data_IF_217391288627
#
_entry.id   IF_217391288627
#
_cell.length_a   1.000
_cell.length_b   1.000
_cell.length_c   1.000
_cell.angle_alpha   90.00
_cell.angle_beta   90.00
_cell.angle_gamma   90.00
#
_symmetry.space_group_name_H-M   'P 1'
#
loop_
_entity.id
_entity.type
_entity.pdbx_description
1 polymer ?
#
# COMPACT_ATOMS: atom_id res chain seq x y z
N UNK A 1 13.82 12.25 -4.31
CA UNK A 1 13.79 12.70 -3.55
C UNK A 1 12.72 11.58 -2.66
N UNK A 2 12.80 11.25 -1.35
CA UNK A 2 12.10 10.11 -0.42
C UNK A 2 11.47 10.85 0.91
N UNK A 3 10.17 10.67 0.65
CA UNK A 3 9.41 10.91 1.81
C UNK A 3 9.47 9.95 3.16
N UNK A 4 10.36 10.12 4.55
CA UNK A 4 10.23 9.17 5.16
C UNK A 4 9.28 9.24 6.46
N UNK A 5 8.35 8.31 6.41
CA UNK A 5 7.69 8.54 7.32
C UNK A 5 7.68 7.25 8.64
N UNK A 6 7.77 7.54 9.95
CA UNK A 6 8.14 6.87 11.05
C UNK A 6 6.55 6.27 11.98
N UNK A 7 6.30 5.71 12.04
CA UNK A 7 4.97 5.40 12.30
C UNK A 7 5.37 4.78 13.98
N UNK A 8 4.27 5.42 15.05
CA UNK A 8 4.20 5.17 16.03
C UNK A 8 3.34 3.73 16.38
N UNK A 9 3.74 2.68 16.00
CA UNK A 9 3.56 1.28 15.71
C UNK A 9 4.69 0.07 15.87
N UNK A 10 4.53 -0.92 16.42
CA UNK A 10 6.11 -1.42 16.21
C UNK A 10 5.81 -2.62 15.19
N UNK A 11 5.10 -2.71 14.38
CA UNK A 11 5.08 -3.56 13.54
C UNK A 11 3.54 -2.77 12.10
N UNK A 12 3.98 -2.92 11.11
CA UNK A 12 3.19 -2.58 9.82
C UNK A 12 2.13 -3.82 9.27
N UNK A 13 0.97 -4.03 10.08
CA UNK A 13 -0.36 -4.99 10.04
C UNK A 13 -0.19 -4.79 7.99
N UNK A 14 -0.79 -6.01 7.41
CA UNK A 14 -1.30 -6.12 6.34
C UNK A 14 -2.59 -4.57 6.32
N UNK A 15 -3.42 -4.85 7.26
CA UNK A 15 -4.65 -3.78 7.00
C UNK A 15 -3.71 -2.05 6.57
N UNK A 16 -2.92 -1.91 8.25
CA UNK A 16 -2.23 -0.78 7.57
C UNK A 16 -1.38 -0.53 6.30
N UNK A 17 -0.59 -1.72 5.76
CA UNK A 17 -0.19 -1.74 4.51
C UNK A 17 -1.09 -1.42 3.67
N UNK A 18 -2.12 -1.92 3.60
CA UNK A 18 -3.57 -1.52 2.40
C UNK A 18 -3.32 -0.52 2.79
N UNK A 19 -3.43 0.33 4.11
CA UNK A 19 -4.52 1.77 3.75
C UNK A 19 -3.44 2.99 3.68
N UNK A 20 -2.32 2.84 3.79
CA UNK A 20 -0.80 3.62 3.39
C UNK A 20 -0.54 3.06 1.99
N UNK A 21 -0.72 2.39 1.28
CA UNK A 21 -0.41 1.87 0.10
C UNK A 21 -1.47 2.75 -0.64
N UNK A 22 -2.80 2.30 -0.52
CA UNK A 22 -4.09 3.04 -0.86
C UNK A 22 -4.09 4.98 -0.69
N UNK A 23 -3.88 5.36 0.43
CA UNK A 23 -3.58 6.59 0.62
C UNK A 23 -2.05 7.41 -0.41
N UNK A 24 -1.22 7.02 -0.21
CA UNK A 24 0.21 6.88 -1.21
C UNK A 24 -0.30 7.10 -2.54
N UNK A 25 -0.73 6.09 -2.99
CA UNK A 25 -1.43 5.91 -4.62
C UNK A 25 -2.84 7.27 -4.97
N UNK A 26 -3.31 7.74 -3.52
CA UNK A 26 -4.50 8.65 -3.85
C UNK A 26 -3.85 9.94 -4.08
N UNK A 27 -2.74 10.59 -3.05
CA UNK A 27 -1.87 11.80 -3.15
C UNK A 27 -1.03 11.86 -4.33
N UNK A 28 -0.26 10.40 -4.95
CA UNK A 28 0.70 10.72 -6.09
C UNK A 28 -0.19 10.70 -7.62
N UNK A 29 -1.26 10.09 -7.53
CA UNK A 29 -2.30 10.72 -8.43
C UNK A 29 -2.93 12.31 -7.97
N UNK A 30 -3.33 12.51 -7.63
CA UNK A 30 -3.30 14.32 -7.23
C UNK A 30 -2.16 14.67 -7.58
N UNK A 31 -1.17 14.63 -7.05
CA UNK A 31 0.14 15.58 -6.88
C UNK A 31 0.80 15.79 -8.15
N UNK A 32 0.38 14.48 -9.19
CA UNK A 32 0.96 14.37 -10.09
C UNK A 32 0.14 14.68 -11.50
N UNK A 33 -0.86 15.49 -11.15
CA UNK A 33 -2.09 16.16 -12.00
C UNK A 33 -2.65 14.68 -12.23
N UNK A 34 -2.68 13.95 -12.21
CA UNK A 34 -3.42 12.56 -13.10
C UNK A 34 -4.93 12.50 -12.51
N UNK A 35 -5.18 13.61 -11.52
CA UNK A 35 -6.67 13.56 -11.04
C UNK A 35 -7.03 14.97 -10.65
N UNK A 36 -7.68 16.07 -10.78
CA UNK A 36 -7.91 17.35 -10.71
C UNK A 36 -8.06 17.29 -9.09
N UNK A 37 -8.44 16.47 -8.35
CA UNK A 37 -8.85 16.83 -7.18
C UNK A 37 -8.49 15.25 -6.21
N UNK A 38 -7.97 15.13 -4.82
CA UNK A 38 -7.93 14.30 -3.98
C UNK A 38 -9.62 12.75 -4.60
N UNK A 39 -8.75 11.49 -4.50
CA UNK A 39 -9.74 10.57 -5.10
C UNK A 39 -10.77 10.74 -4.08
N UNK A 40 -10.70 10.72 -2.51
CA UNK A 40 -11.92 10.70 -1.69
C UNK A 40 -12.17 12.00 -1.72
N UNK A 41 -12.23 13.72 -1.90
CA UNK A 41 -12.95 14.48 -2.53
C UNK A 41 -13.28 13.90 -4.11
N UNK A 42 -13.32 13.58 -5.23
CA UNK A 42 -13.80 13.02 -6.17
C UNK A 42 -14.86 12.27 -5.69
N UNK A 43 -14.77 11.05 -4.62
CA UNK A 43 -16.20 10.20 -4.62
C UNK A 43 -16.88 10.84 -3.91
N UNK A 44 -16.91 12.30 -3.62
CA UNK A 44 -18.13 12.79 -2.26
C UNK A 44 -18.73 13.78 -3.53
N UNK A 45 -18.12 13.99 -4.47
CA UNK A 45 -18.53 15.19 -5.31
C UNK A 45 -19.97 14.81 -6.03
N UNK A 46 -20.95 15.84 -5.65
CA UNK A 46 -22.10 15.33 -6.69
C UNK A 46 -21.98 14.95 -8.21
N UNK A 47 -22.58 13.78 -8.63
CA UNK A 47 -22.49 13.81 -10.05
C UNK A 47 -23.39 15.27 -10.80
N UNK A 48 -22.03 15.77 -11.41
CA UNK A 48 -22.62 16.65 -12.24
C UNK A 48 -23.15 15.74 -13.88
N UNK A 49 -24.00 16.00 -14.77
CA UNK A 49 -24.83 15.53 -15.89
C UNK A 49 -24.04 14.47 -16.45
N UNK A 50 -24.68 13.48 -15.66
CA UNK A 50 -24.46 11.99 -15.74
C UNK A 50 -23.96 11.83 -17.36
N UNK A 51 -24.26 12.65 -18.54
CA UNK A 51 -23.87 12.04 -19.85
C UNK A 51 -22.83 12.45 -20.10
N UNK A 52 -22.04 13.51 -19.63
CA UNK A 52 -20.82 13.86 -19.30
C UNK A 52 -19.15 12.88 -19.44
N UNK A 53 -18.45 12.90 -20.23
CA UNK A 53 -17.28 12.53 -20.20
C UNK A 53 -16.18 12.31 -19.04
N UNK A 54 -16.45 13.54 -18.28
CA UNK A 54 -15.55 13.35 -17.15
C UNK A 54 -16.35 12.38 -15.86
N UNK A 55 -17.58 12.64 -16.09
CA UNK A 55 -18.23 11.88 -15.19
C UNK A 55 -18.07 10.59 -15.79
N UNK A 56 -18.08 10.08 -16.65
CA UNK A 56 -17.63 8.68 -16.96
C UNK A 56 -16.63 8.17 -16.71
N UNK A 57 -15.01 9.44 -16.54
CA UNK A 57 -13.86 8.83 -16.52
C UNK A 57 -13.69 8.89 -14.98
N UNK A 58 -14.25 9.95 -14.37
CA UNK A 58 -14.26 10.05 -12.67
C UNK A 58 -15.20 8.48 -12.22
N UNK A 59 -16.33 8.00 -12.67
CA UNK A 59 -16.92 6.66 -12.41
C UNK A 59 -15.65 5.84 -12.39
N UNK A 60 -15.14 5.53 -13.40
CA UNK A 60 -13.99 4.63 -14.07
C UNK A 60 -13.09 4.34 -13.31
N UNK A 61 -12.52 5.53 -13.10
CA UNK A 61 -11.47 6.08 -11.81
C UNK A 61 -11.55 5.41 -10.45
N UNK A 62 -13.01 5.87 -9.65
CA UNK A 62 -13.57 5.63 -8.61
C UNK A 62 -13.19 3.87 -8.21
N UNK A 63 -14.50 3.34 -9.33
CA UNK A 63 -14.21 1.71 -9.15
C UNK A 63 -13.17 1.18 -9.67
N UNK A 64 -12.40 1.42 -10.73
CA UNK A 64 -10.83 0.67 -10.15
C UNK A 64 -9.84 1.12 -9.25
N UNK A 65 -9.85 2.18 -8.71
CA UNK A 65 -9.05 2.67 -7.19
C UNK A 65 -9.77 2.08 -6.02
N UNK A 66 -10.91 2.05 -5.87
CA UNK A 66 -11.87 0.72 -5.11
C UNK A 66 -11.44 -0.92 -5.37
N UNK A 67 -11.55 -1.12 -6.81
CA UNK A 67 -11.24 -2.69 -7.00
C UNK A 67 -10.06 -2.80 -5.89
N UNK A 68 -8.64 -2.10 -6.99
CA UNK A 68 -7.14 -1.70 -6.20
C UNK A 68 -7.56 -1.74 -5.01
N UNK A 69 -7.79 -0.93 -3.92
CA UNK A 69 -7.83 -1.09 -2.52
C UNK A 69 -8.32 -2.47 -1.94
N UNK A 70 -9.38 -3.03 -2.46
CA UNK A 70 -9.98 -4.35 -2.20
C UNK A 70 -8.87 -6.01 -2.56
N UNK A 71 -8.30 -5.30 -3.25
CA UNK A 71 -7.07 -6.48 -4.00
C UNK A 71 -5.84 -6.15 -3.25
N UNK A 72 -5.55 -4.88 -2.94
CA UNK A 72 -4.07 -4.64 -1.89
C UNK A 72 -4.41 -5.36 -1.24
N UNK A 73 -5.80 -5.48 -0.29
CA UNK A 73 -5.78 -6.14 1.40
C UNK A 73 -5.75 -7.62 1.04
N UNK A 74 -6.26 -8.18 0.45
CA UNK A 74 -5.81 -9.79 -0.15
C UNK A 74 -4.48 -9.62 -0.29
N UNK A 75 -3.86 -9.17 -0.81
CA UNK A 75 -2.51 -9.28 -1.49
C UNK A 75 -1.60 -9.08 -0.59
N UNK A 76 -1.81 -7.99 0.29
CA UNK A 76 -0.63 -8.00 1.37
C UNK A 76 -0.88 -8.94 2.49
N UNK A 77 -2.34 -9.85 2.84
CA UNK A 77 -2.11 -11.13 3.60
C UNK A 77 -1.26 -12.37 2.55
N UNK A 78 -1.64 -12.39 1.22
CA UNK A 78 -0.73 -13.66 0.38
C UNK A 78 1.01 -13.26 0.59
N UNK A 79 1.63 -11.73 0.77
CA UNK A 79 2.72 -11.28 0.38
C UNK A 79 3.35 -11.58 1.89
N UNK A 80 2.46 -11.44 3.02
CA UNK A 80 2.76 -12.17 4.19
C UNK A 80 2.74 -13.91 4.77
N UNK A 81 2.11 -14.45 4.36
CA UNK A 81 2.33 -15.76 3.94
C UNK A 81 3.57 -16.31 3.13
N UNK A 82 3.94 -15.64 1.91
CA UNK A 82 4.91 -15.86 0.87
C UNK A 82 6.18 -15.84 1.70
N UNK A 83 6.27 -14.65 2.36
CA UNK A 83 7.63 -13.83 3.29
C UNK A 83 7.76 -14.76 4.60
N UNK A 84 6.58 -15.46 5.11
CA UNK A 84 6.72 -16.61 6.10
C UNK A 84 7.05 -17.86 5.35
N UNK A 85 7.03 -18.36 4.44
CA UNK A 85 7.86 -19.55 3.57
C UNK A 85 8.84 -19.47 3.33
N UNK A 86 9.40 -18.43 2.86
CA UNK A 86 10.40 -18.43 2.29
C UNK A 86 11.62 -18.46 3.85
N UNK A 87 11.33 -18.02 4.88
CA UNK A 87 12.49 -18.06 5.97
C UNK A 87 12.75 -19.61 6.72
N UNK A 88 11.12 -19.96 6.31
CA UNK A 88 11.43 -21.77 7.07
C UNK A 88 12.14 -22.91 6.12
N UNK A 89 12.33 -22.64 4.65
CA UNK A 89 13.20 -23.41 3.39
C UNK A 89 14.80 -23.09 4.16
N UNK A 90 15.39 -21.96 5.07
CA UNK A 90 17.09 -22.01 5.33
C UNK A 90 16.75 -22.74 6.46
N UNK A 91 17.76 -24.40 6.17
CA UNK A 91 17.73 -25.76 7.01
C UNK A 91 19.22 -25.38 7.85
N UNK A 92 20.13 -25.02 7.63
CA UNK A 92 21.80 -24.93 8.51
C UNK A 92 21.67 -24.34 9.79
N UNK A 93 20.86 -23.99 10.62
CA UNK A 93 21.10 -23.95 12.07
C UNK A 93 19.98 -24.18 12.78
N UNK A 94 19.92 -25.41 12.88
CA UNK A 94 18.81 -25.57 14.24
C UNK A 94 19.10 -25.51 15.25
N UNK A 95 20.09 -23.72 15.86
CA UNK A 95 19.94 -24.03 17.16
C UNK A 95 18.59 -23.77 18.08
N UNK A 96 17.67 -24.48 18.99
CA UNK A 96 16.54 -23.90 19.70
C UNK A 96 16.80 -23.00 20.11
N UNK A 97 16.71 -21.51 19.20
CA UNK A 97 16.93 -20.39 19.71
C UNK A 97 15.25 -20.15 20.45
N UNK A 98 15.07 -19.91 21.98
CA UNK A 98 14.27 -19.96 23.05
C UNK A 98 13.00 -19.20 22.11
N UNK A 99 12.03 -19.81 22.30
CA UNK A 99 10.45 -18.80 21.21
C UNK A 99 9.81 -17.64 22.08
N UNK A 100 10.75 -16.79 22.57
CA UNK A 100 10.51 -15.25 22.43
C UNK A 100 9.67 -14.53 21.36
N UNK A 101 8.76 -14.77 21.58
CA UNK A 101 7.75 -14.45 20.74
C UNK A 101 7.62 -13.36 19.69
N UNK A 102 8.87 -12.72 19.27
CA UNK A 102 9.07 -11.45 18.51
C UNK A 102 8.55 -11.85 17.33
N UNK A 103 7.64 -11.03 17.08
CA UNK A 103 6.74 -10.96 15.64
C UNK A 103 7.81 -10.48 14.92
N UNK A 104 7.47 -11.39 13.60
CA UNK A 104 8.82 -11.44 12.81
C UNK A 104 8.12 -10.26 11.54
N UNK A 105 9.25 -9.67 11.20
CA UNK A 105 8.48 -8.36 10.52
C UNK A 105 9.36 -8.68 9.25
N UNK A 106 8.95 -7.92 7.92
CA UNK A 106 9.97 -7.61 6.51
C UNK A 106 9.99 -6.47 6.13
N UNK A 107 10.12 -6.65 4.64
CA UNK A 107 10.03 -5.17 3.93
C UNK A 107 9.41 -5.63 2.64
N UNK A 108 8.45 -4.78 2.49
CA UNK A 108 7.28 -4.76 0.84
C UNK A 108 7.95 -3.59 0.51
N UNK A 109 7.87 -3.98 -1.05
CA UNK A 109 7.84 -2.52 -1.87
C UNK A 109 7.07 -2.62 -3.02
N UNK A 110 5.61 -1.52 -2.98
CA UNK A 110 5.74 -1.20 -4.57
C UNK A 110 5.45 -0.18 -5.10
N UNK A 111 5.44 -0.31 -6.56
CA UNK A 111 6.12 0.87 -7.39
C UNK A 111 4.97 1.68 -7.95
N UNK A 112 4.19 2.62 -8.36
CA UNK A 112 3.49 3.55 -9.37
C UNK A 112 4.39 3.91 -10.21
N UNK A 113 3.70 3.84 -10.85
CA UNK A 113 3.91 3.99 -12.35
C UNK A 113 3.37 5.03 -13.55
N UNK A 114 3.43 6.09 -13.69
CA UNK A 114 2.76 6.66 -14.39
C UNK A 114 3.00 7.11 -15.78
N UNK A 115 2.62 6.72 -17.18
CA UNK A 115 3.25 7.16 -18.62
C UNK A 115 2.42 6.01 -19.38
N UNK A 116 2.84 5.99 -20.57
CA UNK A 116 1.72 5.18 -21.96
C UNK A 116 2.09 3.68 -21.23
N UNK A 117 3.21 3.28 -20.90
CA UNK A 117 3.48 1.60 -20.59
C UNK A 117 4.54 1.80 -19.38
N UNK A 118 4.89 0.54 -19.08
CA UNK A 118 5.89 0.61 -17.47
C UNK A 118 7.35 1.02 -18.34
N UNK A 119 7.86 0.34 -19.34
CA UNK A 119 9.48 0.76 -19.99
C UNK A 119 9.31 2.19 -20.44
N UNK A 120 8.36 3.10 -21.11
CA UNK A 120 8.60 4.08 -20.82
C UNK A 120 7.80 5.28 -19.92
N UNK A 121 7.87 5.00 -19.14
CA UNK A 121 7.27 5.63 -18.04
C UNK A 121 7.95 7.28 -18.10
N UNK A 122 7.20 7.99 -17.69
CA UNK A 122 7.73 9.53 -17.22
C UNK A 122 7.90 9.81 -16.06
N UNK A 123 7.53 8.92 -14.98
CA UNK A 123 7.58 8.91 -13.48
C UNK A 123 7.30 7.81 -12.60
N UNK A 124 8.66 7.79 -11.94
CA UNK A 124 7.98 6.38 -11.15
C UNK A 124 8.18 6.36 -9.43
N UNK A 125 7.55 6.42 -8.62
CA UNK A 125 7.24 6.45 -7.46
C UNK A 125 7.29 4.99 -6.89
N UNK A 126 8.47 4.83 -5.82
CA UNK A 126 8.62 3.77 -5.22
C UNK A 126 7.55 3.94 -3.89
N UNK A 127 7.35 3.01 -3.01
CA UNK A 127 6.88 3.00 -1.68
C UNK A 127 7.19 2.11 -0.97
N UNK A 128 8.72 2.19 -0.13
CA UNK A 128 8.91 1.33 0.67
C UNK A 128 8.37 0.98 2.20
N UNK A 129 7.24 -0.39 2.55
CA UNK A 129 7.24 -0.46 4.21
C UNK A 129 8.09 -1.39 4.62
N UNK A 130 8.47 -0.66 5.95
CA UNK A 130 9.77 -1.43 6.92
C UNK A 130 8.56 -1.76 8.14
N UNK A 131 9.51 -3.32 8.41
CA UNK A 131 8.70 -3.53 9.67
C UNK A 131 7.49 -4.21 9.27
N UNK A 132 7.15 -4.47 8.20
CA UNK A 132 5.87 -5.65 7.56
C UNK A 132 5.46 -6.79 8.53
N UNK A 133 4.69 -6.76 9.15
CA UNK A 133 4.03 -7.98 9.57
C UNK A 133 4.08 -9.73 8.78
N UNK A 134 4.95 -10.23 8.91
CA UNK A 134 5.11 -11.35 8.19
C UNK A 134 4.73 -12.72 9.27
N UNK A 135 3.30 -13.43 8.69
CA UNK A 135 2.77 -14.21 9.26
C UNK A 135 2.16 -15.21 8.34
N UNK A 136 2.39 -16.74 8.86
CA UNK A 136 1.89 -17.55 7.83
C UNK A 136 -0.13 -18.09 8.47
N UNK A 137 -0.52 -17.30 7.16
CA UNK A 137 -1.87 -17.54 7.65
C UNK A 137 -2.23 -18.98 7.08
N UNK A 138 -3.23 -19.41 7.98
CA UNK A 138 -4.04 -20.68 8.00
C UNK A 138 -3.12 -21.87 9.18
N UNK A 139 -1.92 -21.21 9.28
CA UNK A 139 -1.31 -22.09 10.47
C UNK A 139 -2.44 -21.65 11.82
N UNK A 140 -3.17 -22.07 12.80
CA UNK A 140 -3.55 -22.05 13.53
C UNK A 140 -2.66 -21.25 14.56
N UNK A 141 -2.46 -20.61 15.03
CA UNK A 141 -1.94 -19.66 15.98
C UNK A 141 -2.34 -20.82 17.49
N UNK A 142 -1.80 -21.30 17.75
CA UNK A 142 -2.16 -22.48 18.48
C UNK A 142 -1.91 -21.86 19.87
N UNK A 143 -3.17 -21.75 20.26
CA UNK A 143 -2.83 -20.56 21.36
C UNK A 143 -2.83 -21.77 22.19
N UNK A 144 -1.67 -21.16 22.78
CA UNK A 144 -1.07 -21.87 24.01
C UNK A 144 -1.87 -21.75 24.84
N UNK A 145 -2.83 -22.86 25.12
CA UNK A 145 -4.17 -22.93 26.03
C UNK A 145 -2.72 -23.33 26.97
N UNK A 146 -2.47 -22.70 27.77
CA UNK A 146 -1.57 -22.70 29.38
C UNK A 146 -2.15 -23.68 30.02
N UNK A 147 -2.15 -24.84 29.64
CA UNK A 147 -3.14 -25.84 30.31
C UNK A 147 -2.92 -26.32 31.67
N UNK A 148 -3.02 -25.42 32.10
CA UNK A 148 -3.40 -25.25 33.88
C UNK A 148 -5.01 -26.25 34.35
N UNK A 149 -5.29 -27.19 33.56
CA UNK A 149 -6.16 -28.20 34.02
C UNK A 149 -6.67 -29.45 33.79
N UNK A 150 -5.82 -30.41 34.71
CA UNK A 150 -6.72 -31.74 34.85
C UNK A 150 -7.14 -32.48 34.10
N UNK A 151 -6.59 -33.51 34.04
CA UNK A 151 -6.88 -35.25 33.21
C UNK A 151 -8.22 -35.27 33.82
N UNK A 152 -9.31 -35.30 32.85
CA UNK A 152 -10.77 -36.32 33.10
C UNK A 152 -10.77 -36.90 32.35
N UNK A 153 -11.08 -38.20 32.34
CA UNK A 153 -11.41 -39.31 31.11
C UNK A 153 -12.63 -39.76 30.66
N UNK A 154 -13.03 -39.50 29.61
CA UNK A 154 -14.44 -39.75 29.07
C UNK A 154 -14.43 -40.52 27.54
N UNK A 155 -14.57 -41.38 27.44
CA UNK A 155 -14.91 -42.33 26.60
C UNK A 155 -15.64 -42.37 25.69
N UNK A 156 -15.97 -42.54 24.38
CA UNK A 156 -17.23 -42.82 23.34
C UNK A 156 -17.56 -41.69 22.30
N UNK A 157 -17.63 -42.17 21.02
CA UNK A 157 -17.96 -43.15 20.47
C UNK A 157 -18.58 -42.63 19.32
N UNK A 158 -18.22 -42.93 18.17
CA UNK A 158 -18.78 -44.17 17.04
C UNK A 158 -19.70 -42.68 15.78
N UNK A 159 -18.76 -42.43 14.28
CA UNK A 159 -19.65 -42.31 13.46
C UNK A 159 -20.43 -41.36 12.93
N UNK A 160 -20.33 -41.37 11.76
CA UNK A 160 -21.75 -41.40 10.75
C UNK A 160 -21.01 -40.38 9.14
N UNK A 161 -21.14 -41.19 8.19
CA UNK A 161 -20.88 -41.29 6.97
C UNK A 161 -20.96 -39.75 5.88
N UNK A 162 -20.27 -39.47 4.84
CA UNK A 162 -20.36 -39.26 3.43
C UNK A 162 -21.91 -38.42 3.13
N UNK A 163 -21.71 -37.41 2.31
CA UNK A 163 -22.82 -37.55 1.41
C UNK A 163 -21.80 -36.13 0.34
N UNK A 164 -21.56 -36.86 -0.87
CA UNK A 164 -21.64 -36.10 -2.16
C UNK A 164 -22.76 -34.93 -2.43
N UNK A 165 -22.66 -33.92 -2.85
CA UNK A 165 -23.71 -33.24 -3.48
C UNK A 165 -23.29 -32.02 -4.77
N UNK A 166 -23.32 -32.38 -5.93
CA UNK A 166 -22.92 -31.51 -7.31
C UNK A 166 -24.36 -31.04 -7.01
N UNK A 167 -24.20 -29.36 -7.60
CA UNK A 167 -25.25 -29.18 -8.78
C UNK A 167 -24.80 -27.58 -9.16
N UNK A 168 -24.43 -27.71 -10.52
CA UNK A 168 -24.29 -26.76 -11.49
C UNK A 168 -25.26 -25.96 -11.41
N UNK A 169 -25.50 -24.63 -12.09
CA UNK A 169 -26.90 -23.86 -12.63
C UNK A 169 -26.63 -22.71 -12.79
N UNK A 170 -26.23 -22.17 -14.19
CA UNK A 170 -26.37 -21.48 -15.02
C UNK A 170 -27.65 -20.76 -15.20
N UNK A 171 -27.71 -19.44 -15.11
CA UNK A 171 -29.18 -18.85 -15.35
C UNK A 171 -28.73 -17.48 -16.07
N UNK A 172 -28.87 -17.66 -17.16
CA UNK A 172 -29.66 -16.42 -17.83
C UNK A 172 -30.36 -15.41 -17.48
N UNK A 173 -30.86 -14.30 -17.77
CA UNK A 173 -32.12 -13.70 -17.76
C UNK A 173 -32.15 -12.25 -17.57
N UNK A 174 -32.38 -11.69 -18.82
CA UNK A 174 -33.12 -10.27 -19.11
C UNK A 174 -32.67 -9.15 -18.57
N UNK A 175 -31.92 -8.51 -19.48
CA UNK A 175 -32.38 -7.42 -20.45
C UNK A 175 -33.76 -6.75 -20.12
N UNK A 176 -33.71 -5.54 -19.27
CA UNK A 176 -35.07 -4.26 -18.67
C UNK A 176 -34.96 -3.03 -18.93
N UNK A 177 -35.17 -3.13 -20.51
CA UNK A 177 -35.77 -1.55 -20.79
C UNK A 177 -36.67 -1.28 -19.71
N UNK A 178 -36.38 0.17 -18.92
CA UNK A 178 -37.48 0.70 -18.78
C UNK A 178 -37.41 2.21 -18.90
N UNK A 179 -38.11 2.94 -19.98
CA UNK A 179 -38.55 4.51 -19.97
C UNK A 179 -38.68 5.18 -18.90
N UNK A 180 -38.81 6.79 -19.70
CA UNK A 180 -38.36 7.37 -18.76
C UNK A 180 -39.65 7.95 -18.23
N UNK A 181 -39.41 9.08 -17.26
CA UNK A 181 -39.99 10.11 -16.45
C UNK A 181 -39.58 11.17 -15.95
N UNK A 182 -39.71 12.45 -16.32
CA UNK A 182 -39.57 13.68 -16.65
C UNK A 182 -39.74 14.07 -15.46
N UNK A 183 -38.51 14.95 -14.76
CA UNK A 183 -38.55 15.99 -13.36
C UNK A 183 -39.72 16.92 -13.20
N UNK A 184 -40.19 17.44 -12.06
CA UNK A 184 -40.94 18.58 -12.15
C UNK A 184 -40.29 19.73 -11.91
N UNK A 185 -40.50 20.80 -11.99
CA UNK A 185 -39.62 22.14 -11.95
C UNK A 185 -39.35 22.95 -10.41
N UNK A 186 -38.13 23.47 -10.86
CA UNK A 186 -37.87 24.24 -9.84
C UNK A 186 -38.81 25.45 -8.62
N UNK A 187 -37.91 25.08 -7.60
CA UNK A 187 -38.07 26.39 -6.44
C UNK A 187 -37.00 27.04 -5.80
N UNK A 188 -36.75 28.05 -6.27
CA UNK A 188 -35.66 28.80 -5.31
C UNK A 188 -36.46 29.69 -4.31
N UNK A 189 -35.90 30.19 -3.39
CA UNK A 189 -35.33 31.49 -3.30
C UNK A 189 -34.30 32.00 -2.13
N UNK A 190 -33.59 32.59 -2.26
CA UNK A 190 -32.31 33.13 -1.61
C UNK A 190 -33.23 34.41 -0.02
N UNK A 191 -32.14 34.71 0.40
CA UNK A 191 -31.43 34.45 1.63
C UNK A 191 -31.67 35.37 2.98
N UNK A 192 -31.02 35.25 3.54
CA UNK A 192 -31.42 36.03 4.81
C UNK A 192 -30.09 36.20 5.68
N UNK A 193 -29.09 37.56 5.77
CA UNK A 193 -28.24 37.86 6.45
C UNK A 193 -28.99 38.27 7.55
N UNK A 194 -28.42 38.00 8.95
CA UNK A 194 -28.79 38.67 10.00
C UNK A 194 -27.47 38.68 11.08
N UNK A 195 -26.96 39.84 10.71
CA UNK A 195 -26.27 40.08 12.12
C UNK A 195 -26.96 40.39 13.29
N UNK A 196 -26.10 40.18 14.18
CA UNK A 196 -26.52 40.22 15.60
C UNK A 196 -25.18 40.05 16.51
N UNK A 197 -24.25 41.23 16.69
CA UNK A 197 -23.98 41.47 18.07
C UNK A 197 -23.54 40.81 19.25
N UNK A 198 -21.95 40.72 19.43
CA UNK A 198 -21.79 40.69 20.64
C UNK A 198 -22.42 40.69 21.71
N UNK A 199 -22.39 39.80 22.80
CA UNK A 199 -22.66 39.60 24.31
C UNK A 199 -21.13 38.84 24.66
N UNK A 200 -20.22 39.31 25.43
CA UNK A 200 -19.44 38.80 26.02
C UNK A 200 -19.92 37.68 27.40
N UNK A 201 -19.71 36.77 27.43
CA UNK A 201 -20.24 35.82 28.77
C UNK A 201 -19.00 35.37 28.95
N UNK A 202 -18.94 35.98 30.48
CA UNK A 202 -17.26 35.20 30.96
C UNK A 202 -17.84 33.97 31.57
N UNK A 203 -17.57 32.97 30.82
CA UNK A 203 -18.05 31.16 31.25
C UNK A 203 -16.69 31.33 31.78
N UNK A 204 -16.89 30.80 33.49
CA UNK A 204 -15.84 29.90 34.55
C UNK A 204 -14.74 28.98 33.58
N UNK A 205 -13.70 28.85 33.60
CA UNK A 205 -12.70 27.65 33.43
C UNK A 205 -13.12 26.26 33.60
N UNK A 206 -13.81 25.86 33.36
CA UNK A 206 -13.98 24.60 32.55
C UNK A 206 -12.72 23.36 32.78
N UNK A 207 -12.32 22.93 33.58
CA UNK A 207 -11.08 22.11 33.07
C UNK A 207 -11.44 20.94 31.87
N UNK A 208 -10.50 21.44 30.53
CA UNK A 208 -11.25 20.42 29.64
C UNK A 208 -10.06 19.15 29.97
N UNK A 209 -10.97 18.50 30.29
CA UNK A 209 -10.01 17.34 30.66
C UNK A 209 -11.10 16.10 29.46
N UNK A 210 -12.15 16.60 28.69
CA UNK A 210 -12.17 15.62 27.22
C UNK A 210 -11.13 15.35 26.63
N UNK A 211 -10.06 14.38 27.32
CA UNK A 211 -9.45 13.04 26.63
C UNK A 211 -10.30 12.44 25.45
N UNK A 212 -10.19 12.90 24.37
CA UNK A 212 -10.60 12.63 22.84
C UNK A 212 -10.13 11.06 23.03
N UNK A 213 -10.63 9.96 22.74
CA UNK A 213 -10.31 8.43 22.61
C UNK A 213 -9.22 9.13 21.87
N UNK A 214 -8.47 7.69 22.36
CA UNK A 214 -7.00 7.32 21.28
C UNK A 214 -7.60 7.24 20.07
N UNK A 215 -7.02 8.32 19.33
CA UNK A 215 -7.52 8.16 17.63
C UNK A 215 -6.86 6.51 17.33
N UNK A 216 -7.51 6.19 16.36
CA UNK A 216 -7.56 4.98 15.81
C UNK A 216 -5.74 5.10 15.11
N UNK A 217 -4.78 4.11 15.62
CA UNK A 217 -3.02 4.55 15.27
C UNK A 217 -3.81 4.77 13.62
N UNK A 218 -3.81 3.92 13.06
CA UNK A 218 -4.35 3.67 11.49
C UNK A 218 -4.38 4.87 10.90
N UNK A 219 -5.80 5.34 11.57
CA UNK A 219 -6.16 6.66 11.15
C UNK A 219 -4.94 8.05 11.23
N UNK A 220 -4.48 7.68 12.90
CA UNK A 220 -2.89 8.50 12.94
C UNK A 220 -1.83 8.53 12.07
N UNK A 221 -1.55 7.11 11.46
CA UNK A 221 -0.60 6.61 10.28
C UNK A 221 -0.89 7.82 9.12
N UNK A 222 -2.10 7.53 8.62
CA UNK A 222 -2.44 8.34 7.26
C UNK A 222 -3.03 9.55 7.38
N UNK A 223 -2.89 10.43 8.51
CA UNK A 223 -2.83 11.60 8.34
C UNK A 223 -0.70 12.39 8.72
N UNK A 224 -0.52 11.43 9.25
CA UNK A 224 0.92 11.72 9.16
C UNK A 224 1.74 11.34 7.94
N UNK A 225 1.37 10.30 7.34
CA UNK A 225 1.78 10.21 5.80
C UNK A 225 1.08 11.02 5.06
N UNK A 226 0.12 11.12 4.81
CA UNK A 226 -0.89 12.97 3.95
C UNK A 226 -0.16 14.18 4.84
N UNK A 227 0.42 14.16 5.63
CA UNK A 227 1.15 15.80 6.23
C UNK A 227 2.63 15.52 5.69
N UNK A 228 3.59 14.31 5.77
CA UNK A 228 4.74 14.11 5.21
C UNK A 228 4.92 14.66 3.63
N UNK A 229 3.93 13.67 3.02
CA UNK A 229 3.84 14.17 1.53
C UNK A 229 3.36 15.80 1.40
N UNK A 230 2.32 16.26 1.71
CA UNK A 230 2.32 17.56 1.72
C UNK A 230 3.19 18.31 1.56
N UNK A 231 4.21 18.13 3.09
CA UNK A 231 5.64 19.03 3.10
C UNK A 231 6.26 18.57 2.03
N UNK A 232 6.79 17.10 1.89
CA UNK A 232 7.70 16.99 1.07
C UNK A 232 7.25 17.41 -0.33
N UNK A 233 6.12 17.71 -1.02
CA UNK A 233 5.92 18.13 -2.22
C UNK A 233 5.58 19.73 -2.03
N UNK A 234 5.53 20.41 -1.06
CA UNK A 234 5.37 21.36 -1.31
C UNK A 234 5.99 22.66 -1.67
N UNK A 235 7.59 22.91 -1.85
CA UNK A 235 8.23 23.19 -2.71
C UNK A 235 9.92 23.50 -2.20
N UNK A 236 10.95 22.47 -3.33
CA UNK A 236 12.30 22.74 -2.66
C UNK A 236 12.66 24.19 -4.08
N UNK A 237 12.73 25.32 -3.32
CA UNK A 237 13.38 26.48 -3.56
C UNK A 237 14.15 26.18 -5.31
N UNK A 238 14.12 24.94 -5.33
CA UNK A 238 15.28 25.14 -6.67
C UNK A 238 13.81 24.72 -7.86
N UNK A 239 13.31 24.20 -7.53
CA UNK A 239 11.82 24.16 -8.55
C UNK A 239 11.43 22.52 -8.46
N UNK A 240 12.31 21.72 -7.53
CA UNK A 240 12.46 20.50 -7.29
C UNK A 240 11.65 19.87 -7.18
N UNK A 241 10.69 19.99 -6.64
CA UNK A 241 9.09 19.26 -5.75
C UNK A 241 8.92 18.36 -6.64
N UNK A 242 8.47 17.08 -6.41
CA UNK A 242 7.96 15.66 -6.68
C UNK A 242 6.35 16.47 -7.43
N UNK A 243 5.70 17.30 -6.98
CA UNK A 243 4.78 17.98 -8.52
C UNK A 243 5.32 18.18 -9.58
N UNK A 244 5.30 17.34 -10.17
CA UNK A 244 5.53 17.35 -11.59
C UNK A 244 4.08 17.44 -12.54
N UNK A 245 3.85 18.39 -13.23
CA UNK A 245 3.00 18.73 -13.96
C UNK A 245 2.43 17.99 -15.22
N UNK A 246 2.25 16.83 -15.11
CA UNK A 246 2.15 15.99 -16.20
C UNK A 246 0.71 15.66 -16.47
N UNK A 247 0.57 15.62 -18.46
CA UNK A 247 -0.38 15.06 -18.93
C UNK A 247 -1.12 14.04 -18.32
N UNK A 248 -2.61 13.61 -17.78
CA UNK A 248 -2.84 12.61 -17.58
C UNK A 248 -2.67 10.85 -18.75
N UNK A 249 -2.08 10.26 -17.79
CA UNK A 249 -1.77 9.32 -18.30
C UNK A 249 -2.42 7.65 -17.87
N UNK A 250 -1.60 6.68 -18.15
CA UNK A 250 -1.85 5.26 -17.36
C UNK A 250 -1.23 5.11 -16.06
N UNK A 251 -1.92 4.62 -14.89
CA UNK A 251 -1.17 4.26 -13.80
C UNK A 251 -1.10 3.21 -14.04
N UNK A 252 0.23 2.45 -13.49
CA UNK A 252 0.62 1.02 -13.71
C UNK A 252 1.07 0.98 -12.40
N UNK A 253 0.13 -0.42 -11.26
CA UNK A 253 0.75 -0.90 -10.06
C UNK A 253 1.84 -1.80 -10.29
N UNK A 254 2.40 -2.09 -9.69
CA UNK A 254 3.57 -3.11 -9.18
C UNK A 254 4.21 -3.35 -7.80
N UNK A 255 3.84 -4.71 -7.41
CA UNK A 255 4.64 -5.17 -5.88
C UNK A 255 5.90 -5.42 -6.91
N UNK A 256 7.16 -5.55 -5.51
CA UNK A 256 7.91 -6.81 -5.57
C UNK A 256 7.68 -7.61 -4.98
N UNK A 257 7.75 -9.09 -5.33
CA UNK A 257 7.30 -9.97 -4.07
C UNK A 257 7.99 -11.49 -5.10
N UNK A 258 8.61 -12.46 -3.64
CA UNK A 258 8.87 -13.77 -4.40
C UNK A 258 7.98 -14.40 -5.52
N UNK A 259 8.69 -15.28 -6.54
CA UNK A 259 8.47 -15.95 -7.62
C UNK A 259 6.82 -16.76 -7.00
N UNK A 260 7.38 -17.54 -5.56
CA UNK A 260 6.01 -17.80 -5.23
C UNK A 260 4.87 -17.32 -4.83
N UNK A 261 4.59 -16.33 -4.50
CA UNK A 261 3.36 -15.16 -4.46
C UNK A 261 2.78 -15.69 -5.56
N UNK A 262 1.18 -15.74 -5.33
CA UNK A 262 0.09 -16.32 -6.10
C UNK A 262 -1.11 -15.32 -5.52
N UNK A 263 -1.49 -14.75 -6.72
CA UNK A 263 -2.76 -13.78 -6.49
C UNK A 263 -3.30 -13.44 -7.71
N UNK A 264 -4.79 -13.90 -7.75
CA UNK A 264 -5.54 -13.72 -9.36
C UNK A 264 -5.87 -12.54 -10.02
N UNK A 265 -5.35 -11.42 -9.24
CA UNK A 265 -5.25 -9.99 -9.56
C UNK A 265 -3.45 -9.77 -10.13
N UNK A 266 -2.45 -10.22 -9.62
CA UNK A 266 -1.54 -9.88 -10.42
C UNK A 266 -0.84 -11.34 -11.74
N UNK A 267 0.16 -10.31 -12.31
CA UNK A 267 0.73 -10.85 -13.22
C UNK A 267 2.46 -10.68 -13.19
N UNK A 268 2.85 -11.97 -13.52
CA UNK A 268 4.53 -11.83 -13.27
C UNK A 268 4.81 -10.88 -14.23
N UNK A 269 5.81 -10.03 -13.94
CA UNK A 269 6.54 -9.14 -15.03
C UNK A 269 8.12 -9.53 -15.14
N UNK A 270 8.44 -10.57 -15.31
CA UNK A 270 10.27 -10.50 -15.97
C UNK A 270 10.81 -9.77 -16.79
N UNK A 271 10.04 -9.41 -17.87
CA UNK A 271 11.05 -8.22 -18.86
C UNK A 271 10.73 -7.02 -18.64
N UNK A 272 10.30 -6.28 -17.39
CA UNK A 272 10.64 -5.08 -16.73
C UNK A 272 11.84 -5.06 -15.46
N UNK A 273 12.30 -6.49 -14.80
CA UNK A 273 12.97 -6.38 -14.28
C UNK A 273 14.07 -5.24 -13.94
N UNK A 274 14.86 -5.78 -14.45
CA UNK A 274 16.11 -5.10 -14.66
C UNK A 274 16.36 -2.71 -14.34
N UNK A 275 14.88 -2.80 -15.37
CA UNK A 275 14.49 -1.40 -15.27
C UNK A 275 14.34 -0.70 -14.03
N UNK A 276 13.31 -2.01 -13.15
CA UNK A 276 12.48 -1.74 -12.02
C UNK A 276 13.40 -1.75 -10.81
N UNK A 277 14.40 -3.00 -10.99
CA UNK A 277 15.17 -3.33 -10.01
C UNK A 277 16.52 -1.82 -9.87
N UNK A 278 16.84 -1.23 -10.75
CA UNK A 278 17.19 -0.36 -10.85
C UNK A 278 16.66 1.01 -10.46
N UNK A 279 15.22 1.35 -10.41
CA UNK A 279 14.72 2.27 -9.59
C UNK A 279 15.08 1.84 -8.67
N UNK A 280 14.06 0.43 -7.54
CA UNK A 280 14.62 -0.01 -6.39
C UNK A 280 16.00 0.14 -5.88
N UNK A 281 17.05 -0.38 -6.97
CA UNK A 281 18.47 0.32 -6.25
C UNK A 281 18.68 1.85 -5.69
N UNK A 282 18.19 2.48 -6.52
CA UNK A 282 18.11 4.34 -6.67
C UNK A 282 17.66 4.27 -5.59
N UNK A 283 16.06 4.24 -5.16
CA UNK A 283 15.21 4.58 -3.84
C UNK A 283 15.99 4.26 -2.93
N UNK A 284 16.44 3.00 -2.59
CA UNK A 284 17.32 2.08 -1.45
C UNK A 284 18.55 2.95 -1.18
N UNK A 285 19.51 3.58 -2.15
CA UNK A 285 20.61 4.16 -2.41
C UNK A 285 20.43 5.80 -1.85
N UNK A 286 19.18 6.44 -2.18
CA UNK A 286 18.87 7.61 -1.49
C UNK A 286 18.17 7.64 -0.63
N UNK A 287 17.29 6.33 0.36
CA UNK A 287 16.74 6.50 1.59
C UNK A 287 18.03 6.49 2.61
N UNK A 288 18.70 6.14 2.02
CA UNK A 288 20.12 5.94 3.10
C UNK A 288 20.15 4.75 3.99
N UNK A 289 19.26 3.45 3.37
CA UNK A 289 19.10 2.45 3.82
C UNK A 289 20.15 1.22 3.57
N UNK A 290 21.03 1.67 2.45
CA UNK A 290 22.33 0.85 2.44
C UNK A 290 23.38 1.43 3.71
N UNK A 291 23.06 0.58 4.41
CA UNK A 291 24.26 0.48 5.52
C UNK A 291 25.61 -0.54 4.82
N UNK A 292 26.16 0.43 4.73
CA UNK A 292 27.81 -0.12 3.99
C UNK A 292 28.00 -1.25 5.10
N UNK A 293 27.97 -2.10 4.69
CA UNK A 293 28.63 -3.05 5.83
C UNK A 293 30.17 -2.56 5.63
N UNK A 294 30.88 -1.50 6.67
CA UNK A 294 31.72 -1.30 7.03
C UNK A 294 32.52 -2.49 7.77
N UNK A 295 33.01 -3.67 7.36
CA UNK A 295 33.31 -4.70 7.43
C UNK A 295 34.11 -5.66 6.38
N UNK A 296 34.81 -5.60 6.78
CA UNK A 296 36.05 -6.73 6.48
C UNK A 296 36.70 -6.18 5.07
N UNK A 297 37.98 -6.06 5.00
CA UNK A 297 38.96 -5.82 4.25
C UNK A 297 38.94 -4.93 2.53
N UNK A 298 39.19 -3.73 3.13
CA UNK A 298 39.46 -2.95 2.07
C UNK A 298 41.06 -2.48 1.78
N UNK A 299 41.42 -3.64 1.23
CA UNK A 299 42.39 -3.94 1.14
C UNK A 299 42.90 -4.32 -0.78
N UNK A 300 42.25 -4.76 -1.40
CA UNK A 300 42.09 -5.02 -3.17
C UNK A 300 41.38 -4.33 -3.84
N UNK A 301 42.85 -3.50 -4.16
CA UNK A 301 42.91 -2.06 -5.59
C UNK A 301 41.49 -2.44 -6.81
N UNK A 302 40.47 -1.79 -6.28
CA UNK A 302 39.29 -1.08 -6.90
C UNK A 302 39.08 -0.13 -7.68
N UNK A 303 40.55 0.83 -7.82
CA UNK A 303 40.65 2.14 -7.83
C UNK A 303 40.34 1.87 -9.63
N UNK A 304 39.45 1.22 -9.84
CA UNK A 304 38.59 1.44 -11.61
C UNK A 304 37.55 1.75 -11.85
N UNK A 305 36.47 1.36 -10.61
CA UNK A 305 34.69 1.79 -10.85
C UNK A 305 34.81 3.19 -10.93
N UNK A 306 35.22 3.74 -11.79
CA UNK A 306 34.80 5.17 -12.33
C UNK A 306 33.28 5.17 -12.31
N UNK A 307 32.83 6.29 -11.71
CA UNK A 307 31.73 7.47 -11.57
C UNK A 307 30.61 7.68 -13.09
N UNK A 308 30.63 6.51 -13.28
CA UNK A 308 29.04 6.60 -14.17
C UNK A 308 28.62 7.49 -14.23
N UNK A 309 28.45 9.09 -14.03
CA UNK A 309 27.68 9.88 -14.46
C UNK A 309 25.87 9.27 -15.32
N UNK A 310 25.70 8.08 -14.96
CA UNK A 310 24.54 8.03 -15.69
C UNK A 310 23.12 9.04 -15.32
N UNK A 311 22.75 10.32 -16.45
CA UNK A 311 21.75 10.58 -16.18
C UNK A 311 20.83 10.09 -15.65
N UNK A 312 20.72 9.30 -14.26
CA UNK A 312 19.69 8.97 -13.56
C UNK A 312 18.68 9.74 -13.41
N UNK A 313 17.51 8.74 -14.33
CA UNK A 313 16.01 9.47 -13.88
C UNK A 313 16.05 9.30 -12.18
N UNK A 314 15.50 10.58 -12.12
CA UNK A 314 15.37 10.96 -10.70
C UNK A 314 14.60 9.86 -10.17
N UNK A 315 14.61 8.95 -8.75
CA UNK A 315 13.68 8.29 -8.34
C UNK A 315 12.89 9.01 -7.31
N UNK A 316 11.53 8.56 -7.03
CA UNK A 316 10.25 9.43 -6.36
C UNK A 316 9.97 7.90 -5.08
N UNK A 317 10.09 8.57 -4.25
CA UNK A 317 9.27 7.74 -3.17
C UNK A 317 9.15 7.88 -1.47
N UNK A 318 8.26 7.20 -0.86
CA UNK A 318 7.92 7.31 0.17
C UNK A 318 8.23 6.04 0.99
N UNK A 319 9.29 6.29 2.39
CA UNK A 319 9.84 5.51 2.95
C UNK A 319 8.72 4.96 4.22
N UNK A 320 8.17 3.69 4.59
CA UNK A 320 7.30 4.13 5.87
C UNK A 320 8.22 2.82 6.69
N UNK A 321 8.57 3.16 7.77
CA UNK A 321 8.73 2.54 8.56
C UNK A 321 7.86 2.12 9.87
N UNK A 322 7.68 0.89 10.51
CA UNK A 322 7.55 0.87 11.60
C UNK A 322 8.93 1.59 12.81
N UNK A 323 8.00 1.72 14.24
CA UNK A 323 8.72 2.34 15.29
C UNK A 323 9.97 0.92 15.40
N UNK A 324 9.68 -0.29 15.42
CA UNK A 324 10.31 -1.61 15.48
C UNK A 324 12.03 -1.45 14.95
N UNK A 325 13.07 -1.75 15.73
CA UNK A 325 14.38 -2.09 15.17
C UNK A 325 14.01 -3.57 14.57
N UNK A 326 13.91 -3.30 12.99
CA UNK A 326 14.18 -4.43 12.04
C UNK A 326 15.71 -4.85 12.16
N UNK A 327 16.17 -5.50 12.97
CA UNK A 327 17.48 -6.13 12.78
C UNK A 327 18.22 -6.39 11.54
N UNK A 328 17.61 -6.13 10.13
CA UNK A 328 18.12 -5.96 9.01
C UNK A 328 18.19 -7.75 8.75
N UNK A 329 16.69 -8.89 8.47
CA UNK A 329 17.65 -9.88 7.83
C UNK A 329 18.56 -10.05 7.05
N UNK A 330 19.80 -10.19 7.81
CA UNK A 330 20.86 -10.39 7.31
C UNK A 330 20.61 -10.87 6.07
N UNK A 331 20.95 -10.04 4.60
CA UNK A 331 20.76 -10.82 2.99
C UNK A 331 22.06 -11.51 3.20
N UNK A 332 22.23 -12.84 3.65
CA UNK A 332 22.77 -13.70 3.71
C UNK A 332 23.25 -14.64 1.94
N UNK A 333 24.17 -14.34 1.48
CA UNK A 333 24.56 -14.81 -0.01
C UNK A 333 24.41 -15.60 -0.02
N UNK A 334 23.52 -16.19 0.69
CA UNK A 334 23.22 -18.00 0.26
C UNK A 334 22.54 -18.28 -1.30
N UNK A 335 22.87 -19.63 -1.25
CA UNK A 335 22.23 -19.48 -2.45
C UNK A 335 20.51 -19.58 -2.43
N UNK A 336 19.88 -18.40 -2.84
CA UNK A 336 18.21 -18.34 -2.52
C UNK A 336 17.97 -19.23 -3.65
N UNK A 337 16.80 -20.06 -3.67
CA UNK A 337 15.52 -20.94 -4.26
C UNK A 337 14.98 -20.21 -4.86
N UNK A 338 14.70 -20.42 -6.47
CA UNK A 338 14.71 -19.59 -7.33
C UNK A 338 12.81 -19.04 -7.37
N UNK A 339 12.64 -20.19 -6.96
CA UNK A 339 11.27 -19.78 -6.04
C UNK A 339 10.69 -18.35 -4.99
N UNK A 340 12.25 -18.58 -4.05
CA UNK A 340 12.50 -17.53 -3.79
C UNK A 340 13.13 -15.95 -4.13
N UNK A 341 13.60 -16.01 -5.19
CA UNK A 341 13.67 -15.38 -6.23
C UNK A 341 12.78 -13.68 -6.16
N UNK A 342 13.02 -12.45 -5.58
CA UNK A 342 12.14 -11.13 -5.55
C UNK A 342 11.86 -11.15 -7.66
N UNK A 343 10.77 -10.56 -7.95
CA UNK A 343 10.27 -10.39 -9.24
C UNK A 343 8.97 -9.37 -9.21
N UNK A 344 9.27 -8.55 -9.84
CA UNK A 344 8.10 -7.50 -10.21
C UNK A 344 7.14 -8.53 -10.74
N UNK A 345 5.45 -8.41 -9.86
CA UNK A 345 3.89 -8.47 -9.92
C UNK A 345 3.09 -7.22 -10.63
N UNK A 346 3.07 -7.24 -11.67
CA UNK A 346 1.80 -6.34 -12.46
C UNK A 346 0.34 -6.52 -11.72
N UNK A 347 -0.17 -5.16 -11.64
CA UNK A 347 -1.64 -5.50 -11.09
C UNK A 347 -2.49 -5.30 -12.50
N UNK A 348 -3.61 -6.72 -12.63
CA UNK A 348 -4.39 -6.45 -13.77
C UNK A 348 -5.19 -5.66 -14.21
N UNK A 349 -5.61 -5.17 -13.48
CA UNK A 349 -6.63 -3.34 -13.91
C UNK A 349 -5.77 -2.70 -14.66
N UNK A 350 -6.67 -1.50 -14.57
CA UNK A 350 -6.22 -0.04 -15.03
C UNK A 350 -6.88 1.14 -14.28
N UNK A 351 -6.05 2.01 -13.91
CA UNK A 351 -6.29 3.40 -13.63
C UNK A 351 -5.43 4.36 -14.47
N UNK A 352 -6.52 5.15 -14.68
CA UNK A 352 -6.69 6.11 -15.84
C UNK A 352 -6.55 7.37 -15.51
N UNK A 353 -5.67 8.56 -15.63
CA UNK A 353 -5.65 10.08 -15.24
C UNK A 353 -7.13 10.73 -16.27
N UNK A 354 -7.16 12.21 -15.69
CA UNK A 354 -8.36 12.30 -16.01
C UNK A 354 -7.86 14.11 -15.57
N UNK A 355 -7.98 14.77 -16.32
CA UNK A 355 -7.90 16.36 -16.21
C UNK A 355 -8.95 17.28 -16.20
N UNK A 356 -9.88 16.67 -17.26
CA UNK A 356 -11.70 17.60 -18.01
C UNK A 356 -12.42 17.28 -16.73
N UNK A 357 -12.82 18.92 -16.08
CA UNK A 357 -13.45 18.06 -14.62
C UNK A 357 -14.97 19.37 -15.30
#
# INVERSE_FOLDING_TARGET
>A
MIANVVLDADTVTHNMATRLSTCSLGHVLFLKNQVPFPVVQLARMPRSDASSRAAKMKQDLITSFDTLASHLYTTFIALSTSLALRDTAKPEHIVPVPATSSSRTGRVFMAIVLGPTIGTAKARVILGIDGFEVKMWGMAEDTVLDGTVERDSGESGADTDKSDHVSSSESDSNDTQSTGSSPPPSRSPSPSLSSSTSSSSDIPDRPDNTRTPPQDPLRAAERLLSQTLASAWAEDTNGQGLASEMAPTHTHILIRAPRRFTHPSWTQRQNISGAMDAALDAFLFESGEVVHSEGVDATTNSAGARTRKQKKGRVEGVWIRARGDWDGDGDGNGEVAEEDEWIWWSWDGKLSGFADW
#
